data_IF_087562338101
#
_entry.id   IF_087562338101
#
_cell.length_a   1.000
_cell.length_b   1.000
_cell.length_c   1.000
_cell.angle_alpha   90.00
_cell.angle_beta   90.00
_cell.angle_gamma   90.00
#
_symmetry.space_group_name_H-M   'P 1'
#
loop_
_entity.id
_entity.type
_entity.pdbx_description
1 polymer ?
#
# COMPACT_ATOMS: atom_id res chain seq x y z
N UNK A 1 -29.01 -23.86 4.11
CA UNK A 1 -28.32 -23.42 5.16
C UNK A 1 -27.08 -22.19 3.41
N UNK A 2 -27.13 -20.95 3.07
CA UNK A 2 -26.29 -20.42 2.32
C UNK A 2 -24.99 -19.67 3.03
N UNK A 3 -23.79 -19.97 2.24
CA UNK A 3 -22.80 -19.85 2.57
C UNK A 3 -22.57 -18.53 3.02
N UNK A 4 -22.03 -17.91 4.13
CA UNK A 4 -21.33 -16.31 4.28
C UNK A 4 -20.47 -15.95 3.63
N UNK A 5 -20.65 -15.00 2.76
CA UNK A 5 -18.55 -15.25 1.81
C UNK A 5 -18.20 -14.60 3.15
N UNK A 6 -17.00 -15.38 3.31
CA UNK A 6 -15.79 -15.15 4.12
C UNK A 6 -14.69 -13.93 3.79
N UNK A 7 -16.09 -12.69 3.36
CA UNK A 7 -14.68 -11.62 3.14
C UNK A 7 -14.90 -10.52 4.13
N UNK A 8 -13.49 -9.80 4.91
CA UNK A 8 -13.32 -8.66 5.55
C UNK A 8 -14.18 -7.41 4.68
N UNK A 9 -14.35 -6.98 5.69
CA UNK A 9 -14.66 -5.03 5.47
C UNK A 9 -13.73 -4.40 4.89
N UNK A 10 -12.34 -4.52 4.85
CA UNK A 10 -11.52 -4.48 4.38
C UNK A 10 -11.33 -4.73 2.68
N UNK A 11 -11.48 -6.44 2.68
CA UNK A 11 -11.50 -6.75 1.39
C UNK A 11 -13.21 -6.83 0.47
N UNK A 12 -14.05 -6.31 1.15
CA UNK A 12 -15.18 -5.82 0.53
C UNK A 12 -15.04 -4.36 -0.12
N UNK A 13 -14.49 -3.82 0.59
CA UNK A 13 -14.13 -2.31 0.28
C UNK A 13 -13.36 -2.04 -1.05
N UNK A 14 -12.04 -3.11 -1.23
CA UNK A 14 -11.67 -2.76 -2.51
C UNK A 14 -12.42 -3.65 -3.74
N UNK A 15 -12.73 -4.98 -3.13
CA UNK A 15 -13.69 -5.54 -4.19
C UNK A 15 -15.10 -4.35 -4.88
N UNK A 16 -15.75 -3.52 -4.00
CA UNK A 16 -16.57 -2.86 -4.46
C UNK A 16 -16.18 -1.58 -5.17
N UNK A 17 -14.96 -1.25 -5.38
CA UNK A 17 -13.86 -0.14 -6.18
C UNK A 17 -13.86 -0.65 -7.54
N UNK A 18 -13.53 -2.13 -7.31
CA UNK A 18 -13.42 -2.90 -8.70
C UNK A 18 -14.55 -3.27 -9.41
N UNK A 19 -15.50 -3.60 -8.42
CA UNK A 19 -16.76 -3.84 -9.26
C UNK A 19 -17.49 -2.40 -9.84
N UNK A 20 -17.17 -1.50 -9.41
CA UNK A 20 -17.82 -0.29 -9.86
C UNK A 20 -17.43 0.80 -10.79
N UNK A 21 -16.40 0.38 -11.48
CA UNK A 21 -15.66 0.58 -12.91
C UNK A 21 -16.55 0.14 -13.61
N UNK A 22 -18.00 1.35 -14.42
CA UNK A 22 -18.32 1.36 -15.09
C UNK A 22 -17.68 1.53 -16.14
N UNK A 23 -17.51 0.54 -17.46
CA UNK A 23 -16.95 0.28 -18.52
C UNK A 23 -16.87 1.46 -19.13
N UNK A 24 -18.00 2.75 -19.34
CA UNK A 24 -18.15 3.78 -20.28
C UNK A 24 -17.32 5.17 -19.48
N UNK A 25 -17.72 4.58 -18.44
CA UNK A 25 -16.97 5.82 -17.22
C UNK A 25 -15.31 5.67 -17.19
N UNK A 26 -15.12 4.56 -17.00
CA UNK A 26 -13.46 4.10 -17.43
C UNK A 26 -12.98 4.54 -18.59
N UNK A 27 -13.53 4.46 -19.81
CA UNK A 27 -13.12 5.10 -21.28
C UNK A 27 -13.00 6.16 -21.22
N UNK A 28 -13.79 7.34 -20.33
CA UNK A 28 -13.66 8.69 -20.25
C UNK A 28 -12.83 9.09 -19.35
N UNK A 29 -12.62 8.63 -18.52
CA UNK A 29 -11.17 8.99 -17.71
C UNK A 29 -10.17 8.44 -18.15
N UNK A 30 -9.83 7.37 -19.12
CA UNK A 30 -9.12 6.80 -19.66
C UNK A 30 -8.55 7.79 -20.89
N UNK A 31 -9.47 8.41 -21.84
CA UNK A 31 -9.32 9.51 -22.26
C UNK A 31 -8.56 10.60 -21.60
N UNK A 32 -9.41 11.40 -20.56
CA UNK A 32 -8.59 11.87 -19.99
C UNK A 32 -7.31 11.59 -19.13
N UNK A 33 -7.29 10.43 -18.86
CA UNK A 33 -5.72 9.97 -18.31
C UNK A 33 -4.54 10.37 -19.76
N UNK A 34 -5.18 9.70 -21.02
CA UNK A 34 -4.04 9.51 -22.11
C UNK A 34 -4.13 11.38 -22.98
N UNK A 35 -4.89 12.16 -22.33
CA UNK A 35 -4.43 13.35 -22.40
C UNK A 35 -3.89 13.88 -21.50
N UNK A 36 -3.63 13.58 -20.59
CA UNK A 36 -2.66 14.57 -19.35
C UNK A 36 -1.32 13.21 -19.22
N UNK A 37 -0.97 12.11 -19.72
CA UNK A 37 0.06 11.54 -19.95
C UNK A 37 0.33 11.60 -21.65
N UNK A 38 -0.10 12.72 -21.90
CA UNK A 38 0.89 13.58 -23.28
C UNK A 38 1.12 14.75 -22.89
N UNK A 39 1.17 15.16 -21.47
CA UNK A 39 2.22 15.80 -21.20
C UNK A 39 3.53 15.66 -21.03
N UNK A 40 4.48 15.70 -22.49
CA UNK A 40 5.53 15.63 -22.60
C UNK A 40 6.62 15.67 -21.27
N UNK A 41 7.13 13.97 -21.41
CA UNK A 41 7.83 13.79 -19.99
C UNK A 41 9.48 14.00 -20.63
N UNK A 42 9.75 15.44 -20.67
CA UNK A 42 10.54 16.36 -21.50
C UNK A 42 12.05 16.17 -20.46
N UNK A 43 11.66 14.81 -19.33
CA UNK A 43 13.33 14.84 -18.30
C UNK A 43 13.30 13.40 -18.06
N UNK A 44 14.16 12.63 -18.46
CA UNK A 44 14.63 11.12 -17.67
C UNK A 44 14.54 11.21 -16.23
N UNK A 45 15.02 12.45 -15.43
CA UNK A 45 15.09 12.09 -13.75
C UNK A 45 13.70 12.34 -13.52
N UNK A 46 12.76 12.91 -13.99
CA UNK A 46 11.35 12.73 -13.29
C UNK A 46 10.80 11.07 -13.08
N UNK A 47 11.20 10.49 -13.98
CA UNK A 47 10.89 8.77 -14.13
C UNK A 47 11.51 8.24 -12.98
N UNK A 48 12.63 8.44 -12.32
CA UNK A 48 13.14 7.80 -11.09
C UNK A 48 13.02 8.53 -9.97
N UNK A 49 12.93 9.12 -9.64
CA UNK A 49 11.58 10.27 -8.75
C UNK A 49 10.52 9.41 -8.74
N UNK A 50 9.38 9.82 -9.78
CA UNK A 50 8.36 9.14 -9.65
C UNK A 50 7.92 7.62 -9.12
N UNK A 51 8.86 6.81 -9.59
CA UNK A 51 9.09 5.49 -9.44
C UNK A 51 9.27 5.33 -8.02
N UNK A 52 10.20 5.97 -7.33
CA UNK A 52 10.89 5.89 -6.26
C UNK A 52 10.00 6.80 -5.03
N UNK A 53 9.18 7.06 -5.57
CA UNK A 53 7.55 7.65 -4.88
C UNK A 53 6.83 6.40 -4.81
N UNK A 54 6.52 6.17 -6.12
CA UNK A 54 5.81 5.03 -5.62
C UNK A 54 6.05 3.81 -4.80
N UNK A 55 7.47 3.50 -5.40
CA UNK A 55 7.39 1.96 -3.94
C UNK A 55 7.54 2.64 -2.76
N UNK A 56 8.01 4.04 -2.18
CA UNK A 56 8.14 4.56 -0.89
C UNK A 56 6.47 4.43 -0.38
N UNK A 57 5.53 4.92 -1.23
CA UNK A 57 3.48 4.70 -1.13
C UNK A 57 3.75 3.24 -1.07
N UNK A 58 3.84 2.78 -2.01
CA UNK A 58 3.48 0.84 -1.50
C UNK A 58 4.03 0.49 -0.38
N UNK A 59 5.68 0.89 -0.14
CA UNK A 59 5.85 -0.04 1.24
C UNK A 59 5.29 0.89 2.40
N UNK A 60 4.63 2.00 2.47
CA UNK A 60 3.90 2.63 3.44
C UNK A 60 2.80 1.94 3.84
N UNK A 61 2.24 2.00 2.69
CA UNK A 61 1.04 0.86 2.78
C UNK A 61 1.15 -0.35 3.30
N UNK A 62 1.87 -0.88 2.70
CA UNK A 62 2.30 -2.14 3.28
C UNK A 62 2.80 -2.30 4.63
N UNK A 63 3.28 -1.33 5.58
CA UNK A 63 3.68 -1.29 6.58
C UNK A 63 2.73 -0.64 7.74
N UNK A 64 1.98 0.00 7.10
CA UNK A 64 0.36 0.20 7.94
C UNK A 64 -0.52 -1.17 7.96
N UNK A 65 -0.49 -2.12 6.50
CA UNK A 65 -1.08 -3.40 7.01
C UNK A 65 -0.12 -4.13 7.77
N UNK A 66 1.01 -4.31 8.01
CA UNK A 66 1.61 -5.15 8.75
C UNK A 66 1.65 -4.69 10.01
N UNK A 67 1.89 -3.43 10.82
CA UNK A 67 1.20 -3.11 11.66
C UNK A 67 0.04 -2.81 12.48
N UNK A 68 -1.14 -2.76 11.75
CA UNK A 68 -2.32 -3.34 12.40
C UNK A 68 -2.46 -4.63 12.35
N UNK A 69 -2.25 -5.80 11.30
CA UNK A 69 -2.82 -6.84 11.37
C UNK A 69 -1.91 -7.75 12.30
N UNK A 70 -0.77 -7.26 12.52
CA UNK A 70 0.17 -7.81 13.74
C UNK A 70 -0.28 -7.52 15.26
N UNK A 71 -1.12 -6.56 15.44
CA UNK A 71 -1.84 -6.81 17.43
C UNK A 71 -2.78 -7.23 17.31
N UNK A 72 -3.73 -6.94 16.37
CA UNK A 72 -4.90 -8.07 17.03
C UNK A 72 -5.35 -9.19 15.83
N UNK A 73 -4.60 -9.55 14.90
CA UNK A 73 -4.80 -10.28 14.21
C UNK A 73 -5.48 -9.46 12.75
N UNK A 74 -6.28 -8.39 13.17
CA UNK A 74 -7.52 -7.63 12.27
C UNK A 74 -7.09 -6.36 11.41
N UNK A 75 -7.35 -5.81 10.69
CA UNK A 75 -7.13 -4.20 10.44
C UNK A 75 -8.98 -3.74 10.75
N UNK A 76 -9.07 -3.00 11.96
CA UNK A 76 -10.55 -2.36 12.26
C UNK A 76 -11.04 -1.72 11.67
N UNK A 77 -11.78 -0.72 11.67
CA UNK A 77 -12.43 0.41 11.07
C UNK A 77 -11.78 1.37 11.20
N UNK A 78 -11.19 1.50 12.32
CA UNK A 78 -10.24 2.87 12.65
C UNK A 78 -9.22 2.88 11.91
N UNK A 79 -8.12 1.68 11.49
CA UNK A 79 -6.83 1.72 10.76
C UNK A 79 -7.09 1.49 9.17
N UNK A 80 -8.44 1.03 9.13
CA UNK A 80 -8.38 1.10 7.61
C UNK A 80 -8.94 2.55 7.35
N UNK A 81 -9.31 3.06 8.15
CA UNK A 81 -9.68 4.72 7.41
C UNK A 81 -7.87 5.34 7.36
N UNK A 82 -7.17 5.10 8.35
CA UNK A 82 -5.99 5.35 8.05
C UNK A 82 -4.78 4.88 6.36
N UNK A 83 -5.75 3.94 6.59
CA UNK A 83 -4.58 3.33 4.90
C UNK A 83 -5.47 3.61 3.81
N UNK A 84 -6.95 4.19 4.20
CA UNK A 84 -7.06 4.73 2.81
C UNK A 84 -7.50 6.27 2.60
N UNK A 85 -7.12 6.88 4.22
CA UNK A 85 -6.20 8.28 3.81
C UNK A 85 -5.06 8.49 3.23
N UNK A 86 -4.24 7.73 3.45
CA UNK A 86 -2.53 7.58 2.68
C UNK A 86 -2.81 7.19 1.17
N UNK A 87 -3.62 6.05 0.78
CA UNK A 87 -4.18 5.96 -0.32
C UNK A 87 -4.44 6.63 -0.99
N UNK A 88 -5.94 7.95 -0.82
CA UNK A 88 -6.18 8.40 -1.13
C UNK A 88 -5.12 9.55 -1.64
N UNK A 89 -4.35 10.24 -0.32
CA UNK A 89 -3.58 11.30 -0.65
C UNK A 89 -2.31 10.90 -1.89
N UNK A 90 -2.11 9.48 -1.99
CA UNK A 90 -1.32 9.60 -2.90
C UNK A 90 -1.68 8.95 -4.67
N UNK A 91 -2.78 8.66 -4.63
CA UNK A 91 -3.65 8.16 -5.56
C UNK A 91 -3.38 8.44 -6.92
N UNK A 92 -2.83 9.65 -7.23
CA UNK A 92 -2.17 10.41 -8.56
C UNK A 92 -0.82 9.79 -9.02
N UNK A 93 -0.04 9.02 -7.92
CA UNK A 93 1.01 8.27 -8.29
C UNK A 93 0.91 6.56 -8.34
N UNK A 94 -0.41 6.50 -7.55
CA UNK A 94 -0.24 4.62 -7.40
C UNK A 94 -1.04 4.51 -9.04
N UNK A 95 -0.88 3.60 -9.65
CA UNK A 95 -1.42 2.72 -10.72
C UNK A 95 -2.36 1.96 -10.93
N UNK A 96 -3.45 1.64 -11.32
CA UNK A 96 -4.54 0.80 -11.12
C UNK A 96 -3.76 -0.72 -10.53
N UNK A 97 -2.58 -1.07 -11.19
CA UNK A 97 -1.81 -2.39 -11.11
C UNK A 97 -1.23 -2.46 -9.33
N UNK A 98 -0.51 -0.97 -9.38
CA UNK A 98 -0.25 -0.73 -7.67
C UNK A 98 -1.05 -0.97 -7.02
N UNK A 99 -2.56 -0.99 -7.00
CA UNK A 99 -3.66 -0.90 -6.25
C UNK A 99 -4.12 -1.91 -6.35
N UNK A 100 -4.09 -3.04 -7.58
CA UNK A 100 -4.78 -4.77 -7.19
C UNK A 100 -3.57 -4.96 -6.22
N UNK A 101 -2.28 -4.90 -6.39
CA UNK A 101 -1.20 -5.16 -5.72
C UNK A 101 -1.11 -4.95 -4.38
N UNK A 102 -1.53 -4.13 -3.42
CA UNK A 102 -1.56 -3.60 -2.47
C UNK A 102 -3.15 -4.23 -1.89
N UNK A 103 -4.31 -4.10 -2.77
CA UNK A 103 -5.35 -5.26 -2.20
C UNK A 103 -4.71 -6.73 -1.94
N UNK A 104 -4.07 -7.09 -3.38
CA UNK A 104 -3.77 -8.89 -2.67
C UNK A 104 -3.31 -8.95 -1.39
N UNK A 105 -2.01 -7.85 -1.20
CA UNK A 105 -1.36 -8.27 -0.24
C UNK A 105 -2.10 -7.61 1.13
N UNK A 106 -3.65 -7.06 1.16
CA UNK A 106 -4.07 -6.73 2.66
C UNK A 106 -4.87 -7.72 2.41
N UNK A 107 -5.35 -8.51 1.32
CA UNK A 107 -6.44 -9.74 1.72
C UNK A 107 -5.90 -10.70 2.46
N UNK A 108 -4.56 -11.41 2.59
CA UNK A 108 -3.89 -12.13 3.19
C UNK A 108 -3.55 -11.43 3.93
N UNK A 109 -3.26 -11.98 5.29
CA UNK A 109 -3.12 -11.52 6.47
C UNK A 109 -1.17 -11.09 6.10
N UNK A 110 -0.70 -10.15 6.58
CA UNK A 110 0.60 -9.26 6.08
C UNK A 110 1.38 -10.53 7.36
N UNK A 111 2.45 -11.13 7.01
CA UNK A 111 3.47 -11.53 8.05
C UNK A 111 4.70 -10.80 7.59
N UNK A 112 5.63 -11.28 8.78
CA UNK A 112 6.70 -10.64 9.00
C UNK A 112 7.47 -11.21 7.75
N UNK A 113 7.90 -12.53 7.37
CA UNK A 113 8.25 -13.33 6.25
C UNK A 113 7.63 -12.75 4.67
N UNK A 114 6.04 -12.37 5.17
CA UNK A 114 5.46 -12.28 3.92
C UNK A 114 6.00 -10.80 2.93
N UNK A 115 6.43 -9.99 4.17
CA UNK A 115 6.98 -8.64 3.91
C UNK A 115 7.84 -8.59 4.06
N UNK A 116 9.36 -9.68 4.35
CA UNK A 116 10.74 -9.46 3.92
C UNK A 116 10.50 -10.35 2.43
N UNK A 117 9.75 -11.03 2.26
CA UNK A 117 10.03 -11.70 0.66
C UNK A 117 9.44 -10.71 -0.27
N UNK A 118 8.51 -10.17 -0.09
CA UNK A 118 7.84 -8.63 -0.49
C UNK A 118 8.94 -7.48 -0.81
N UNK A 119 10.13 -7.11 -0.05
CA UNK A 119 11.03 -6.18 -0.19
C UNK A 119 12.07 -6.91 -0.49
N UNK A 120 12.83 -8.22 -0.15
CA UNK A 120 13.80 -8.94 -1.32
C UNK A 120 13.30 -9.05 -2.90
N UNK A 121 12.32 -9.17 -3.30
CA UNK A 121 12.01 -9.43 -4.66
C UNK A 121 11.63 -8.14 -5.38
N UNK A 122 11.18 -7.24 -4.47
CA UNK A 122 11.72 -5.82 -5.44
C UNK A 122 13.06 -5.17 -5.24
N UNK A 123 14.09 -5.70 -4.36
CA UNK A 123 15.43 -5.29 -4.37
C UNK A 123 15.31 -3.85 -3.90
N UNK A 124 14.56 -3.84 -2.83
CA UNK A 124 14.38 -2.17 -1.70
C UNK A 124 15.74 -2.42 -0.95
N UNK A 125 16.54 -0.92 -1.03
CA UNK A 125 17.47 -0.40 -0.58
C UNK A 125 16.95 -0.10 0.92
N UNK A 126 17.67 -0.11 1.55
CA UNK A 126 17.86 0.42 3.31
C UNK A 126 16.95 1.61 3.63
N UNK A 127 17.53 2.47 2.31
CA UNK A 127 17.07 3.98 2.58
C UNK A 127 15.01 4.08 2.31
N UNK A 128 15.15 3.57 1.15
CA UNK A 128 13.51 3.43 1.21
C UNK A 128 12.88 2.78 1.72
N UNK A 129 13.08 1.67 2.59
CA UNK A 129 12.47 1.25 3.51
C UNK A 129 12.16 2.01 4.43
N UNK A 130 13.49 2.92 5.49
CA UNK A 130 13.37 3.45 6.53
C UNK A 130 12.26 5.00 6.02
N UNK A 131 12.69 4.70 5.03
CA UNK A 131 11.58 6.59 4.42
C UNK A 131 10.32 5.79 4.76
N UNK A 132 9.91 4.64 3.84
CA UNK A 132 8.48 4.22 4.28
C UNK A 132 8.14 4.31 5.32
N UNK A 133 8.88 3.58 6.42
CA UNK A 133 8.34 3.10 7.56
C UNK A 133 8.17 5.06 8.52
N UNK A 134 9.37 5.89 8.36
CA UNK A 134 9.05 7.22 8.28
C UNK A 134 7.14 7.90 8.11
N UNK A 135 7.07 7.60 6.76
CA UNK A 135 5.54 7.69 5.64
C UNK A 135 4.85 7.24 6.36
N UNK A 136 4.93 5.68 6.85
CA UNK A 136 3.84 5.26 7.22
C UNK A 136 3.75 5.58 9.04
N UNK A 137 4.60 5.90 9.25
CA UNK A 137 4.31 6.31 10.70
C UNK A 137 3.35 7.86 10.93
N UNK A 138 3.63 8.67 10.38
CA UNK A 138 2.73 9.98 10.39
C UNK A 138 1.92 9.63 10.06
N UNK A 139 1.29 8.60 9.39
CA UNK A 139 -0.21 8.07 8.74
C UNK A 139 -0.89 7.56 9.53
N UNK A 140 0.02 6.67 10.74
CA UNK A 140 -0.50 5.79 11.37
C UNK A 140 -1.22 6.22 12.78
N UNK A 141 -1.94 5.37 13.43
CA UNK A 141 -2.96 6.02 14.49
C UNK A 141 -1.93 5.98 15.43
N UNK A 142 -1.62 7.25 16.44
CA UNK A 142 0.03 7.06 17.37
C UNK A 142 -1.18 6.11 18.51
N UNK A 143 0.04 4.95 18.89
CA UNK A 143 -0.16 3.89 20.06
C UNK A 143 1.29 3.15 19.93
N UNK A 144 1.38 3.32 21.09
CA UNK A 144 2.83 2.82 21.42
C UNK A 144 3.09 0.84 21.14
N UNK A 145 2.14 0.39 20.90
CA UNK A 145 2.24 -0.86 20.49
C UNK A 145 2.19 -1.18 18.51
N UNK A 146 1.44 0.15 18.25
CA UNK A 146 2.28 0.32 17.00
C UNK A 146 3.72 0.75 16.46
N UNK A 147 3.87 1.37 17.54
CA UNK A 147 5.26 1.92 17.07
C UNK A 147 6.56 0.90 17.56
N UNK A 148 5.85 -0.19 18.62
CA UNK A 148 6.98 -1.23 19.12
C UNK A 148 6.44 -2.12 17.50
N UNK A 149 5.98 -2.40 17.19
CA UNK A 149 5.67 -3.42 15.89
C UNK A 149 6.45 -2.83 14.71
N UNK A 150 5.98 -1.45 14.37
CA UNK A 150 7.43 -0.74 13.56
C UNK A 150 8.88 -0.83 13.79
N UNK A 151 9.39 -0.65 15.07
CA UNK A 151 10.38 -0.65 15.41
C UNK A 151 10.95 -1.98 15.61
N UNK A 152 10.36 -2.94 16.01
CA UNK A 152 10.73 -4.38 15.76
C UNK A 152 11.00 -4.59 13.91
N UNK A 153 9.77 -4.15 13.01
CA UNK A 153 9.86 -4.46 11.78
C UNK A 153 11.50 -3.99 11.25
N UNK A 154 11.75 -3.23 11.72
CA UNK A 154 12.58 -2.20 11.28
C UNK A 154 14.08 -3.09 11.96
N UNK A 155 14.03 -3.53 13.10
CA UNK A 155 15.15 -4.53 13.11
C UNK A 155 15.48 -5.54 12.28
N UNK A 156 13.66 -6.36 12.76
CA UNK A 156 13.91 -7.60 11.42
C UNK A 156 14.43 -7.67 10.22
N UNK A 157 13.99 -6.09 9.21
CA UNK A 157 14.64 -5.88 8.61
C UNK A 157 15.94 -5.86 7.81
N UNK A 158 16.68 -5.12 9.42
CA UNK A 158 18.32 -5.31 9.28
C UNK A 158 18.90 -6.11 9.33
N UNK A 159 18.42 -7.10 10.66
CA UNK A 159 18.84 -8.56 10.78
C UNK A 159 18.90 -9.52 9.47
N UNK A 160 17.95 -9.08 8.38
CA UNK A 160 17.56 -10.10 7.17
C UNK A 160 18.19 -9.56 6.62
N UNK A 161 18.82 -8.50 6.09
CA UNK A 161 19.99 -7.22 5.24
C UNK A 161 21.02 -7.65 5.17
N UNK A 162 21.41 -7.73 6.62
CA UNK A 162 22.74 -8.44 7.22
C UNK A 162 23.31 -9.59 6.83
#
# INVERSE_FOLDING_TARGET
MAKKSGYSKVQFFYMSKYKAINPRRADKMARVYKKHAKVEYDNPNETWKDAYHVNLVKLALMILLYVYSNDDEKVSRKELKHIKKLNKEEERYLTKDDQKEIYNLAVKKMTLSSFLEYVEKQDYKENIFNDACDRAKKSMIKNRVYDRLLDNLKEEFKRYAS
#
